data_IF_670212075100
#
_entry.id   IF_670212075100
#
_cell.length_a   1.000
_cell.length_b   1.000
_cell.length_c   1.000
_cell.angle_alpha   90.00
_cell.angle_beta   90.00
_cell.angle_gamma   90.00
#
_symmetry.space_group_name_H-M   'P 1'
#
loop_
_entity.id
_entity.type
_entity.pdbx_description
1 polymer ?
#
# COMPACT_ATOMS: atom_id res chain seq x y z
N UNK A 1 23.68 -5.40 -8.03
CA UNK A 1 22.48 -5.37 -7.18
C UNK A 1 21.66 -6.56 -7.56
N UNK A 2 20.95 -7.65 -7.09
CA UNK A 2 20.68 -8.56 -7.62
C UNK A 2 19.12 -8.00 -7.05
N UNK A 3 18.49 -8.23 -8.11
CA UNK A 3 16.54 -7.72 -7.80
C UNK A 3 16.20 -7.89 -6.46
N UNK A 4 16.39 -8.83 -6.07
CA UNK A 4 15.86 -9.23 -5.09
C UNK A 4 16.47 -8.60 -3.45
N UNK A 5 17.61 -8.14 -3.63
CA UNK A 5 18.48 -7.28 -2.84
C UNK A 5 18.23 -5.52 -2.74
N UNK A 6 17.58 -5.26 -3.78
CA UNK A 6 16.68 -3.63 -4.18
C UNK A 6 15.00 -3.97 -3.26
N UNK A 7 14.77 -4.95 -3.97
CA UNK A 7 13.28 -4.81 -3.33
C UNK A 7 12.90 -5.82 -1.95
N UNK A 8 14.23 -5.62 -1.13
CA UNK A 8 14.16 -5.66 0.02
C UNK A 8 15.03 -4.31 0.64
N UNK A 9 15.77 -3.73 0.45
CA UNK A 9 15.70 -2.28 0.46
C UNK A 9 14.23 -1.20 0.24
N UNK A 10 13.70 -1.84 -0.38
CA UNK A 10 12.62 -1.00 -1.25
C UNK A 10 11.29 -1.45 0.08
N UNK A 11 11.45 -2.70 0.46
CA UNK A 11 10.79 -3.08 1.57
C UNK A 11 10.86 -2.07 3.09
N UNK A 12 11.74 -2.11 3.79
CA UNK A 12 12.42 -1.52 4.81
C UNK A 12 12.49 -0.07 4.56
N UNK A 13 12.34 0.79 3.31
CA UNK A 13 12.60 1.93 3.58
C UNK A 13 11.57 2.66 4.49
N UNK A 14 12.13 3.59 5.44
CA UNK A 14 11.16 4.58 6.30
C UNK A 14 10.88 5.56 5.74
N UNK A 15 12.24 6.07 5.11
CA UNK A 15 12.29 7.55 4.48
C UNK A 15 11.17 7.75 3.43
N UNK A 16 10.12 8.70 3.54
CA UNK A 16 8.87 9.20 2.60
C UNK A 16 9.43 9.63 1.25
N UNK A 17 10.37 10.31 0.98
CA UNK A 17 11.02 11.11 0.35
C UNK A 17 11.95 10.08 -0.75
N UNK A 18 12.61 8.74 0.09
CA UNK A 18 13.18 7.73 -0.76
C UNK A 18 12.15 7.25 -1.27
N UNK A 19 10.92 6.24 -0.28
CA UNK A 19 9.69 5.62 -0.88
C UNK A 19 8.99 6.42 -2.40
N UNK A 20 9.20 7.58 -2.67
CA UNK A 20 8.47 8.46 -3.39
C UNK A 20 9.45 8.45 -4.91
N UNK A 21 10.99 8.24 -4.69
CA UNK A 21 12.25 7.87 -6.09
C UNK A 21 11.84 7.13 -5.97
N UNK A 22 11.66 5.72 -5.04
CA UNK A 22 11.83 4.52 -6.12
C UNK A 22 10.30 4.65 -6.96
N UNK A 23 9.31 4.69 -6.45
CA UNK A 23 7.88 4.82 -7.38
C UNK A 23 7.77 5.61 -8.47
N UNK A 24 8.76 6.29 -8.46
CA UNK A 24 9.06 7.40 -10.10
C UNK A 24 9.96 6.67 -10.83
N UNK A 25 10.99 5.79 -10.12
CA UNK A 25 11.41 4.86 -11.26
C UNK A 25 11.16 3.76 -11.58
N UNK A 26 9.74 3.34 -11.68
CA UNK A 26 8.47 2.74 -11.72
C UNK A 26 9.20 0.92 -12.35
N UNK A 27 10.24 0.80 -11.56
CA UNK A 27 11.09 -0.47 -11.46
C UNK A 27 9.97 -1.56 -10.68
N UNK A 28 9.98 -2.68 -11.77
CA UNK A 28 8.30 -3.86 -11.40
C UNK A 28 9.12 -4.46 -10.02
N UNK A 29 7.83 -4.78 -8.97
CA UNK A 29 8.10 -5.09 -8.51
C UNK A 29 7.95 -4.06 -6.74
N UNK A 30 8.36 -2.75 -7.26
CA UNK A 30 8.65 -2.04 -5.94
C UNK A 30 7.15 -0.90 -5.38
N UNK A 31 6.06 -0.84 -6.38
CA UNK A 31 4.94 -0.76 -5.70
C UNK A 31 4.36 -1.77 -4.80
N UNK A 32 4.45 -2.73 -5.27
CA UNK A 32 3.97 -3.80 -4.39
C UNK A 32 4.64 -4.32 -2.98
N UNK A 33 5.66 -4.32 -3.26
CA UNK A 33 6.81 -4.15 -2.08
C UNK A 33 6.65 -2.90 -0.68
N UNK A 34 6.23 -2.34 -1.46
CA UNK A 34 6.13 -0.75 -0.89
C UNK A 34 4.67 -1.23 -0.20
N UNK A 35 3.79 -1.35 -0.87
CA UNK A 35 2.27 -1.90 -0.13
C UNK A 35 2.38 -2.92 1.00
N UNK A 36 3.44 -3.70 0.87
CA UNK A 36 3.07 -4.87 1.53
C UNK A 36 3.89 -4.22 2.85
N UNK A 37 5.31 -2.88 2.83
CA UNK A 37 6.01 -2.51 3.88
C UNK A 37 4.88 -2.35 5.09
N UNK A 38 5.83 -2.40 6.18
CA UNK A 38 5.16 -2.14 7.67
C UNK A 38 5.59 -0.77 8.32
N UNK A 39 6.80 -0.20 7.27
CA UNK A 39 7.45 1.03 7.70
C UNK A 39 7.09 2.01 6.81
N UNK A 40 6.07 1.89 5.87
CA UNK A 40 6.01 3.00 4.95
C UNK A 40 5.25 4.15 5.41
N UNK A 41 4.81 5.52 4.99
CA UNK A 41 4.11 6.45 5.42
C UNK A 41 2.68 6.07 4.76
N UNK A 42 1.62 6.59 5.45
CA UNK A 42 0.13 6.11 5.25
C UNK A 42 -0.32 7.61 3.68
N UNK A 43 0.53 8.23 3.26
CA UNK A 43 0.88 8.80 2.61
C UNK A 43 1.33 7.75 0.63
N UNK A 44 2.40 7.36 1.22
CA UNK A 44 2.93 6.33 -0.08
C UNK A 44 1.68 5.42 -0.69
N UNK A 45 1.05 4.53 0.90
CA UNK A 45 0.32 4.09 0.61
C UNK A 45 -1.47 4.23 0.01
N UNK A 46 -1.53 5.77 0.03
CA UNK A 46 -2.65 6.73 -0.52
C UNK A 46 -2.45 6.97 -1.84
N UNK A 47 -1.29 7.03 -2.69
CA UNK A 47 -0.87 6.92 -3.83
C UNK A 47 -0.95 5.37 -4.57
N UNK A 48 -0.89 4.75 -3.48
CA UNK A 48 -0.87 2.84 -4.14
C UNK A 48 -1.93 2.86 -4.86
N UNK A 49 -2.98 3.65 -3.82
CA UNK A 49 -4.40 3.18 -4.23
C UNK A 49 -5.10 3.71 -5.59
N UNK A 50 -4.24 3.89 -6.48
CA UNK A 50 -4.49 4.57 -7.94
C UNK A 50 -3.48 3.71 -8.95
N UNK A 51 -2.85 2.50 -7.95
CA UNK A 51 -2.00 1.70 -8.89
C UNK A 51 -3.21 0.68 -9.91
N UNK A 52 -2.48 0.63 -11.21
CA UNK A 52 -3.33 -0.21 -11.76
C UNK A 52 -3.46 -1.84 -11.52
N UNK A 53 -2.43 -2.35 -10.87
CA UNK A 53 -2.44 -3.55 -10.48
C UNK A 53 -3.68 -4.05 -8.81
N UNK A 54 -4.38 -4.83 -9.64
CA UNK A 54 -5.37 -5.10 -8.60
C UNK A 54 -4.66 -5.50 -7.09
N UNK A 55 -3.69 -6.73 -7.27
CA UNK A 55 -2.60 -7.10 -6.62
C UNK A 55 -2.22 -6.24 -5.14
N UNK A 56 -1.49 -4.76 -6.14
CA UNK A 56 -0.75 -3.68 -5.02
C UNK A 56 -1.67 -3.16 -4.55
N UNK A 57 -3.04 -2.39 -5.04
CA UNK A 57 -4.30 -1.61 -3.86
C UNK A 57 -4.98 -3.04 -3.00
N UNK A 58 -4.93 -4.40 -3.48
CA UNK A 58 -5.30 -5.07 -2.21
C UNK A 58 -4.41 -5.12 -1.30
N UNK A 59 -2.91 -5.55 -1.42
CA UNK A 59 -2.39 -4.94 -0.38
C UNK A 59 -1.98 -3.90 0.66
N UNK A 60 -2.42 -3.03 -0.16
CA UNK A 60 -3.09 -1.55 0.49
C UNK A 60 -4.02 -1.74 0.96
N UNK A 61 -5.01 -2.40 0.59
CA UNK A 61 -6.19 -2.69 1.58
C UNK A 61 -6.06 -3.57 2.91
N UNK A 62 -4.87 -4.10 2.62
CA UNK A 62 -4.89 -4.73 3.68
C UNK A 62 -3.26 -4.56 4.71
N UNK A 63 -2.92 -3.56 4.40
CA UNK A 63 -1.48 -2.96 5.32
C UNK A 63 -2.42 -2.45 6.38
N UNK A 64 -2.01 -2.35 7.83
CA UNK A 64 -2.74 -2.11 8.92
C UNK A 64 -1.96 -0.26 9.21
N UNK A 65 -1.24 0.18 8.49
CA UNK A 65 -0.80 1.48 8.46
C UNK A 65 -1.50 2.10 7.08
N UNK A 66 -2.92 1.67 6.23
CA UNK A 66 -3.36 2.38 5.55
C UNK A 66 -4.39 2.73 6.78
N UNK A 67 -4.69 4.57 6.54
CA UNK A 67 -5.25 5.39 6.99
C UNK A 67 -6.65 5.05 6.60
N UNK A 68 -7.79 5.41 7.38
CA UNK A 68 -9.17 5.47 7.67
C UNK A 68 -9.79 5.98 6.45
N UNK A 69 -9.18 6.76 5.68
CA UNK A 69 -9.83 7.73 4.77
C UNK A 69 -9.24 6.99 3.43
N UNK A 70 -8.29 6.64 3.65
CA UNK A 70 -7.52 5.83 2.03
C UNK A 70 -8.58 4.58 2.30
N UNK A 71 -8.94 3.86 3.12
CA UNK A 71 -9.85 2.57 3.66
C UNK A 71 -11.21 3.09 3.04
N UNK A 72 -11.50 3.99 3.72
CA UNK A 72 -12.76 4.63 3.13
C UNK A 72 -13.06 4.89 1.36
N UNK A 73 -11.93 4.81 0.92
CA UNK A 73 -11.78 5.14 -0.63
C UNK A 73 -11.77 3.76 -1.45
N UNK A 74 -10.33 2.53 -0.80
CA UNK A 74 -10.73 1.33 -1.67
C UNK A 74 -12.08 0.46 -0.97
N UNK A 75 -12.72 1.28 -0.20
CA UNK A 75 -14.36 0.95 -0.01
C UNK A 75 -15.38 0.38 -1.37
N UNK A 76 -15.14 1.64 -1.99
CA UNK A 76 -15.75 1.30 -3.31
C UNK A 76 -14.49 1.56 -4.53
N UNK A 77 -13.63 0.48 -4.68
CA UNK A 77 -12.82 0.24 -5.39
C UNK A 77 -13.82 -1.00 -6.20
N UNK A 78 -12.81 -0.77 -7.88
CA UNK A 78 -14.08 -1.42 -8.55
C UNK A 78 -13.60 -3.13 -9.13
N UNK A 79 -12.68 -3.31 -8.28
CA UNK A 79 -12.07 -4.61 -7.69
C UNK A 79 -13.10 -5.29 -6.48
N UNK A 80 -13.52 -6.26 -6.65
CA UNK A 80 -14.16 -7.11 -5.17
C UNK A 80 -13.36 -7.40 -4.23
N UNK A 81 -12.67 -7.91 -3.81
CA UNK A 81 -11.20 -8.39 -3.29
C UNK A 81 -10.90 -7.01 -2.33
N UNK A 82 -10.29 -6.07 -3.14
CA UNK A 82 -9.88 -4.80 -2.63
C UNK A 82 -11.32 -4.09 -1.53
N UNK A 83 -12.51 -3.83 -2.41
CA UNK A 83 -12.95 -3.63 -1.60
C UNK A 83 -13.65 -4.36 -0.11
N UNK A 84 -13.70 -5.53 -0.09
CA UNK A 84 -14.00 -6.81 0.75
C UNK A 84 -13.13 -6.40 2.31
N UNK A 85 -11.56 -6.18 1.51
CA UNK A 85 -10.98 -6.36 2.47
C UNK A 85 -10.55 -4.96 2.95
N UNK A 86 -10.85 -4.05 2.16
CA UNK A 86 -10.83 -2.56 2.81
C UNK A 86 -11.91 -2.34 3.42
N UNK A 87 -13.44 -3.06 3.44
CA UNK A 87 -14.65 -2.71 4.40
C UNK A 87 -14.09 -3.48 5.90
N UNK A 88 -13.84 -4.67 5.34
CA UNK A 88 -13.39 -5.42 6.95
C UNK A 88 -12.30 -4.68 7.97
N UNK A 89 -11.02 -4.26 7.49
CA UNK A 89 -10.12 -3.28 7.74
C UNK A 89 -10.40 -1.82 8.53
N UNK A 90 -10.93 -1.52 7.62
CA UNK A 90 -12.17 0.18 7.84
C UNK A 90 -13.24 -0.28 9.33
N UNK A 91 -13.73 -1.57 9.15
CA UNK A 91 -14.53 -1.69 10.57
C UNK A 91 -13.77 -2.28 12.05
N UNK A 92 -12.61 -2.47 11.42
CA UNK A 92 -11.82 -2.93 12.55
C UNK A 92 -11.30 -1.69 13.30
N UNK A 93 -10.60 -0.83 12.83
CA UNK A 93 -10.20 0.23 12.91
C UNK A 93 -11.60 1.45 13.43
N UNK A 94 -12.47 1.33 13.05
CA UNK A 94 -13.61 1.79 13.81
C UNK A 94 -14.17 1.33 15.58
N UNK A 95 -13.87 -0.13 15.52
CA UNK A 95 -14.17 -0.29 16.75
C UNK A 95 -13.19 -0.38 17.63
N UNK A 96 -12.37 0.10 17.48
CA UNK A 96 -10.66 0.85 18.27
C UNK A 96 -10.57 1.90 19.07
N UNK A 97 -11.85 2.53 18.36
CA UNK A 97 -12.36 4.12 19.49
C UNK A 97 -13.66 4.24 20.15
#
# INVERSE_FOLDING_TARGET
>A
MFAEEYLAIVRECRDEDKCFQFLKEDKPGVALELAKSKNVSPRILDILTRHASITVRHEVAKNPLTALETLKRLSTDKDMLVRDYARRNLKALEKTH
#
